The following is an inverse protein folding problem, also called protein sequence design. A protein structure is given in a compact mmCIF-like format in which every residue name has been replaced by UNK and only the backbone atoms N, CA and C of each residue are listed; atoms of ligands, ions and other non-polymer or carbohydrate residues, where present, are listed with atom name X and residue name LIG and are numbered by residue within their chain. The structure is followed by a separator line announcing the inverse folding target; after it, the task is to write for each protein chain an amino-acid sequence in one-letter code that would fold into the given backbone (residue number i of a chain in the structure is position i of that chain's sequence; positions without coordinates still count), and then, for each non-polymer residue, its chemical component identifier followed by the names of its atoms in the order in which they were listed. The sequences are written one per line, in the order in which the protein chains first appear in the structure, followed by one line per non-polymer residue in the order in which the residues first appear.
data_IF_063621577877
#
_entry.id   IF_063621577877
#
_cell.length_a   1.000
_cell.length_b   1.000
_cell.length_c   1.000
_cell.angle_alpha   90.00
_cell.angle_beta   90.00
_cell.angle_gamma   90.00
#
_symmetry.space_group_name_H-M   'P 1'
#
loop_
_entity.id
_entity.type
_entity.pdbx_description
1 polymer ?
#
# COMPACT_ATOMS: atom_id res chain seq x y z
N UNK A 1 -9.15 -9.26 12.67
CA UNK A 1 -8.32 -7.91 13.60
C UNK A 1 -7.30 -6.99 12.72
N UNK A 2 -6.70 -8.19 12.15
CA UNK A 2 -4.80 -7.97 11.55
C UNK A 2 -5.50 -6.38 10.27
N UNK A 3 -6.33 -7.10 9.79
CA UNK A 3 -6.75 -6.43 8.51
C UNK A 3 -7.37 -5.02 8.60
N UNK A 4 -8.27 -4.58 10.13
CA UNK A 4 -8.14 -3.40 10.68
C UNK A 4 -7.35 -2.85 10.43
N UNK A 5 -6.25 -2.67 11.33
CA UNK A 5 -5.03 -1.97 11.41
C UNK A 5 -4.08 -1.82 10.11
N UNK A 6 -4.28 -2.82 9.38
CA UNK A 6 -3.54 -3.14 7.85
C UNK A 6 -4.35 -1.54 7.19
N UNK A 7 -5.89 -1.47 6.97
CA UNK A 7 -6.16 -0.65 6.31
C UNK A 7 -6.08 1.41 7.21
N UNK A 8 -5.67 1.07 8.49
CA UNK A 8 -5.78 2.14 9.06
C UNK A 8 -4.30 2.96 8.85
N UNK A 9 -3.19 1.82 9.16
CA UNK A 9 -1.67 2.26 8.32
C UNK A 9 -1.90 2.39 7.05
N UNK A 10 -2.25 1.89 6.49
CA UNK A 10 -2.42 2.60 5.03
C UNK A 10 -2.76 4.09 4.69
N UNK A 11 -4.47 4.33 6.20
CA UNK A 11 -4.62 5.35 5.16
C UNK A 11 -3.76 6.91 6.41
N UNK A 12 -3.41 6.35 7.32
CA UNK A 12 -2.14 7.10 8.09
C UNK A 12 -0.76 7.14 6.83
N UNK A 13 -0.20 6.44 6.73
CA UNK A 13 0.73 6.81 5.51
C UNK A 13 0.74 7.15 4.48
N UNK A 14 -0.58 7.17 3.83
CA UNK A 14 -0.87 7.57 2.24
C UNK A 14 -1.20 9.37 2.57
N UNK A 15 -1.95 9.51 3.75
CA UNK A 15 -2.25 10.70 3.80
C UNK A 15 -1.30 11.84 3.79
N UNK A 16 -0.10 11.99 4.64
CA UNK A 16 0.95 12.21 4.61
C UNK A 16 1.63 13.09 3.24
N UNK A 17 1.28 11.79 2.26
CA UNK A 17 1.68 12.20 0.25
C UNK A 17 0.80 12.87 -0.19
N UNK A 18 -0.55 13.02 0.21
CA UNK A 18 -1.79 13.14 -0.23
C UNK A 18 -1.57 14.63 -0.08
N UNK A 19 -1.40 14.73 1.31
CA UNK A 19 -1.76 16.55 1.66
C UNK A 19 -0.82 17.16 1.22
N UNK A 20 0.85 16.58 1.14
CA UNK A 20 2.07 17.11 0.50
C UNK A 20 1.60 17.19 -1.05
N UNK A 21 1.18 16.41 -1.36
CA UNK A 21 1.04 16.31 -3.04
C UNK A 21 0.33 17.62 -3.32
N UNK A 22 -1.00 17.44 -2.95
CA UNK A 22 -2.10 18.83 -3.25
C UNK A 22 -1.10 19.86 -2.75
N UNK A 23 -0.85 20.13 -1.61
CA UNK A 23 -0.16 21.34 -1.13
C UNK A 23 1.44 21.97 -2.71
N UNK A 24 1.86 20.64 -2.29
CA UNK A 24 2.71 21.19 -3.69
C UNK A 24 1.86 21.58 -5.18
N UNK A 25 1.46 21.20 -5.72
CA UNK A 25 0.51 21.08 -7.12
C UNK A 25 -0.40 22.51 -6.54
N UNK A 26 -0.84 23.43 -5.29
CA UNK A 26 -1.60 24.05 -5.62
C UNK A 26 -0.10 25.37 -5.39
N UNK A 27 0.84 25.23 -5.13
CA UNK A 27 1.70 26.29 -4.77
C UNK A 27 3.52 25.62 -5.12
N UNK A 28 3.33 25.35 -6.51
CA UNK A 28 4.64 25.04 -7.23
C UNK A 28 5.60 25.74 -7.25
N UNK A 29 5.82 27.07 -7.01
CA UNK A 29 6.38 28.23 -6.92
C UNK A 29 7.30 28.11 -5.36
N UNK A 30 6.84 28.10 -4.75
CA UNK A 30 7.40 28.10 -3.08
C UNK A 30 7.99 26.14 -3.02
N UNK A 31 7.98 25.61 -3.22
CA UNK A 31 8.67 24.04 -3.76
C UNK A 31 9.48 24.55 -4.66
N UNK A 32 9.48 24.61 -6.08
CA UNK A 32 10.58 24.71 -6.78
C UNK A 32 12.09 26.00 -5.60
N UNK A 33 11.54 26.79 -5.17
CA UNK A 33 12.00 27.93 -4.11
C UNK A 33 12.83 27.03 -3.26
N UNK A 34 12.22 26.19 -2.63
CA UNK A 34 12.96 25.16 -1.69
C UNK A 34 13.94 23.96 -2.21
N UNK A 35 13.36 23.66 -3.35
CA UNK A 35 14.23 22.91 -4.02
C UNK A 35 15.37 23.43 -4.46
N UNK A 36 15.45 24.95 -4.97
CA UNK A 36 16.51 25.71 -5.59
C UNK A 36 17.21 25.96 -4.28
N UNK A 37 17.26 26.07 -3.30
CA UNK A 37 17.88 26.34 -1.87
C UNK A 37 19.02 25.47 -1.60
N UNK A 38 18.66 24.43 -2.03
CA UNK A 38 19.28 23.11 -2.04
C UNK A 38 20.40 22.84 -2.97
N UNK A 39 21.71 22.92 -2.67
CA UNK A 39 22.69 23.77 -3.47
C UNK A 39 23.01 21.80 -4.54
N UNK A 40 22.75 20.63 -3.93
CA UNK A 40 23.13 19.42 -4.76
C UNK A 40 22.04 19.21 -5.61
N UNK A 41 20.72 19.72 -5.85
CA UNK A 41 19.33 19.69 -6.80
C UNK A 41 19.62 21.18 -7.52
N UNK A 42 20.06 22.37 -7.20
CA UNK A 42 20.34 23.20 -8.21
C UNK A 42 21.00 22.64 -9.03
N UNK A 43 22.39 22.55 -8.76
CA UNK A 43 23.26 21.79 -9.60
C UNK A 43 23.24 20.82 -10.75
N UNK A 44 22.35 19.95 -10.35
CA UNK A 44 21.48 19.01 -11.39
C UNK A 44 20.52 19.37 -12.67
N UNK A 45 20.41 20.32 -12.29
CA UNK A 45 19.03 20.96 -13.63
C UNK A 45 17.74 20.35 -13.57
N UNK A 46 17.24 20.40 -12.06
CA UNK A 46 16.37 19.17 -11.89
C UNK A 46 14.98 20.72 -11.67
N UNK A 47 14.84 21.77 -12.15
CA UNK A 47 13.91 22.51 -12.06
C UNK A 47 13.13 22.59 -13.27
N UNK A 48 12.25 22.83 -13.77
CA UNK A 48 11.18 22.65 -12.74
C UNK A 48 10.15 21.60 -12.12
N UNK A 49 10.89 20.50 -11.72
CA UNK A 49 9.89 19.29 -11.24
C UNK A 49 9.10 19.83 -10.09
N UNK A 50 8.82 20.31 -9.62
CA UNK A 50 7.54 20.53 -8.53
C UNK A 50 6.09 20.13 -9.14
N UNK A 51 6.04 20.19 -10.09
CA UNK A 51 4.48 19.39 -10.30
C UNK A 51 4.65 18.21 -10.76
N UNK A 52 5.64 17.75 -11.25
CA UNK A 52 6.33 16.28 -11.19
C UNK A 52 6.11 15.54 -10.03
N UNK A 53 6.91 16.10 -8.98
CA UNK A 53 7.20 15.58 -7.27
C UNK A 53 5.44 15.52 -6.64
N UNK A 54 4.83 16.72 -7.00
CA UNK A 54 3.65 16.65 -6.16
C UNK A 54 2.84 15.66 -6.83
N UNK A 55 2.54 15.70 -8.44
CA UNK A 55 2.00 14.94 -8.97
C UNK A 55 1.90 12.87 -8.63
N UNK A 56 3.43 13.06 -8.36
CA UNK A 56 4.05 11.54 -8.02
C UNK A 56 3.73 11.32 -6.71
N UNK A 57 3.50 12.03 -5.60
CA UNK A 57 3.34 12.04 -4.22
C UNK A 57 1.73 11.58 -3.96
N UNK A 58 1.03 12.78 -5.08
CA UNK A 58 -0.61 12.48 -4.93
C UNK A 58 -1.08 11.14 -5.62
N UNK A 59 -0.69 10.68 -6.77
CA UNK A 59 -0.94 9.53 -7.58
C UNK A 59 -0.32 8.31 -6.31
N UNK A 60 0.91 8.09 -6.26
CA UNK A 60 1.26 7.31 -5.79
C UNK A 60 0.69 7.09 -4.01
N UNK A 61 0.13 8.52 -3.12
CA UNK A 61 -0.75 8.42 -2.43
C UNK A 61 -1.99 7.70 -1.83
N UNK A 62 -2.55 8.50 -3.30
CA UNK A 62 -3.57 7.51 -3.69
C UNK A 62 -3.66 5.98 -4.15
N UNK A 63 -2.62 5.80 -4.79
CA UNK A 63 -2.37 3.75 -4.91
C UNK A 63 -2.52 3.39 -3.63
N UNK A 64 -1.92 3.61 -2.62
CA UNK A 64 -1.48 2.88 -1.37
C UNK A 64 -2.59 3.33 -0.51
N UNK A 65 -3.34 3.93 -0.56
CA UNK A 65 -4.74 4.28 -0.20
C UNK A 65 -5.82 3.32 -0.76
N UNK A 66 -6.05 3.27 -2.32
CA UNK A 66 -7.06 2.15 -2.42
C UNK A 66 -6.28 1.08 -2.95
N UNK A 67 -5.04 0.32 -2.75
CA UNK A 67 -4.75 -0.80 -2.60
C UNK A 67 -4.38 -1.16 -4.09
N UNK A 68 -4.19 -0.25 -4.83
CA UNK A 68 -3.51 -0.43 -6.05
C UNK A 68 -1.53 -0.55 -5.98
N UNK A 69 -1.57 -1.70 -6.87
CA UNK A 69 0.06 -1.94 -6.88
C UNK A 69 0.69 -1.07 -5.40
N UNK A 70 0.48 -2.08 -4.07
CA UNK A 70 0.89 -1.59 -3.08
C UNK A 70 2.47 -1.88 -2.70
N UNK A 71 2.97 -2.75 -3.24
CA UNK A 71 4.26 -3.62 -3.17
C UNK A 71 5.16 -2.27 -4.27
N UNK A 72 4.40 -2.23 -5.14
CA UNK A 72 5.90 -1.25 -5.68
C UNK A 72 5.68 0.23 -5.77
N UNK A 73 4.57 0.75 -5.07
CA UNK A 73 3.89 1.90 -4.66
C UNK A 73 4.55 1.87 -3.42
N UNK A 74 4.78 1.28 -2.31
CA UNK A 74 5.58 1.46 -0.99
C UNK A 74 7.05 1.55 -1.63
N UNK A 75 7.29 0.69 -2.26
CA UNK A 75 8.85 0.61 -2.44
C UNK A 75 9.44 2.08 -3.39
N UNK A 76 8.65 2.48 -3.95
CA UNK A 76 8.67 3.39 -4.56
C UNK A 76 8.54 4.92 -3.30
N UNK A 77 7.47 4.76 -2.71
CA UNK A 77 7.28 5.76 -1.65
C UNK A 77 8.71 6.11 -1.21
N UNK A 78 8.99 4.48 -0.34
CA UNK A 78 10.17 4.56 0.96
C UNK A 78 11.40 5.08 0.27
N UNK A 79 11.64 4.74 -1.16
CA UNK A 79 13.07 5.39 -1.55
C UNK A 79 12.36 6.84 -1.73
N UNK A 80 11.51 7.39 -2.48
CA UNK A 80 11.64 8.88 -2.32
C UNK A 80 11.49 9.54 -1.09
N UNK A 81 11.08 9.15 0.03
CA UNK A 81 11.10 9.42 1.90
C UNK A 81 12.47 9.53 2.20
N UNK A 82 13.02 8.41 1.81
CA UNK A 82 14.58 8.39 2.07
C UNK A 82 15.29 9.44 1.60
N UNK A 83 15.69 9.21 0.07
CA UNK A 83 15.90 10.76 -0.60
C UNK A 83 16.00 12.20 -0.25
N UNK A 84 14.13 12.21 0.34
CA UNK A 84 14.14 13.67 0.10
C UNK A 84 14.41 13.65 2.19
N UNK A 85 14.58 12.92 3.02
CA UNK A 85 15.79 12.72 4.20
C UNK A 85 16.72 13.46 4.23
N UNK A 86 17.54 12.47 3.08
CA UNK A 86 18.74 12.84 2.67
C UNK A 86 19.41 14.36 1.94
N UNK A 87 18.52 14.67 1.13
CA UNK A 87 18.59 15.88 1.17
C UNK A 87 18.34 17.11 1.82
N UNK A 88 17.27 16.87 2.12
CA UNK A 88 16.45 18.12 3.14
C UNK A 88 16.77 18.61 4.65
N UNK A 89 17.08 17.07 4.98
CA UNK A 89 17.55 17.14 6.31
C UNK A 89 18.58 16.47 7.10
N UNK A 90 19.23 16.79 6.54
CA UNK A 90 20.87 16.54 6.64
C UNK A 90 21.59 17.11 7.66
N UNK A 91 21.13 18.10 8.61
CA UNK A 91 21.90 18.88 9.16
C UNK A 91 21.33 18.68 10.41
N UNK A 92 22.50 17.52 11.24
CA UNK A 92 21.96 16.66 12.37
C UNK A 92 22.52 17.90 13.22
N UNK A 93 22.92 18.84 13.60
CA UNK A 93 23.18 19.69 14.46
C UNK A 93 22.37 20.90 14.59
N UNK A 94 21.00 21.14 13.96
CA UNK A 94 19.91 21.40 14.13
C UNK A 94 18.60 20.47 14.76
N UNK A 95 18.58 20.11 15.96
CA UNK A 95 17.36 19.52 16.29
C UNK A 95 15.60 19.10 15.58
N UNK A 96 15.28 20.79 14.96
CA UNK A 96 14.41 20.49 13.96
C UNK A 96 14.40 19.52 12.67
N UNK A 97 15.61 19.62 12.30
CA UNK A 97 15.68 18.87 11.24
C UNK A 97 16.23 17.41 11.14
N UNK A 98 17.06 17.34 12.62
CA UNK A 98 17.48 15.54 12.87
C UNK A 98 15.83 15.27 13.15
N UNK A 99 14.96 15.72 13.84
CA UNK A 99 13.43 15.05 14.39
C UNK A 99 12.80 14.73 12.83
N UNK A 100 13.20 15.66 11.91
CA UNK A 100 11.88 15.47 10.13
C UNK A 100 12.91 14.40 9.66
N UNK A 101 14.26 14.35 9.50
CA UNK A 101 14.71 13.42 9.33
C UNK A 101 14.43 11.75 9.91
N UNK A 102 14.48 11.68 11.30
CA UNK A 102 13.75 10.84 11.79
C UNK A 102 12.27 10.56 11.82
N UNK A 103 11.86 11.14 11.50
CA UNK A 103 10.51 11.04 11.02
C UNK A 103 10.34 10.40 9.76
N UNK A 104 10.84 10.82 8.16
CA UNK A 104 11.01 10.57 6.92
C UNK A 104 11.54 9.09 6.89
N UNK A 105 12.30 8.89 8.08
CA UNK A 105 12.73 7.24 7.79
C UNK A 105 12.12 6.36 8.73
N UNK A 106 11.52 7.01 9.72
CA UNK A 106 10.00 6.28 10.46
C UNK A 106 8.98 5.90 9.42
N UNK A 107 8.53 6.96 8.45
CA UNK A 107 7.72 6.91 7.24
C UNK A 107 7.98 5.92 6.32
N UNK A 108 9.12 6.00 5.80
CA UNK A 108 9.99 4.99 4.88
C UNK A 108 9.87 3.59 5.77
N UNK A 109 10.61 3.16 6.61
CA UNK A 109 10.05 2.20 7.46
C UNK A 109 8.63 1.50 7.28
N UNK A 110 7.78 2.28 7.65
CA UNK A 110 6.35 2.60 7.45
C UNK A 110 5.91 1.52 6.27
N UNK A 111 6.52 2.08 5.23
CA UNK A 111 6.18 1.54 3.45
C UNK A 111 7.13 -0.02 3.12
N UNK A 112 8.06 -0.53 4.46
CA UNK A 112 8.93 -1.06 3.73
C UNK A 112 8.10 -2.56 4.71
N UNK A 113 7.84 -2.06 5.42
CA UNK A 113 6.93 -2.77 6.36
C UNK A 113 5.32 -3.48 5.50
N UNK A 114 4.49 -2.14 4.85
CA UNK A 114 4.06 -2.24 3.20
C UNK A 114 3.89 -3.33 2.64
N UNK A 115 5.26 -2.75 1.99
CA UNK A 115 6.05 -3.53 0.96
C UNK A 115 5.98 -5.15 1.41
N UNK A 116 6.57 -5.57 2.33
CA UNK A 116 7.12 -6.84 3.03
C UNK A 116 5.06 -7.47 3.08
N UNK A 117 3.86 -7.12 4.04
CA UNK A 117 2.79 -7.17 3.85
C UNK A 117 1.84 -7.14 2.96
N UNK A 118 2.37 -6.44 1.66
CA UNK A 118 1.33 -6.11 0.51
C UNK A 118 0.37 -7.90 -0.15
N UNK A 119 0.93 -8.43 0.42
CA UNK A 119 0.34 -9.29 -0.47
C UNK A 119 -0.54 -10.14 1.06
N UNK A 120 -0.78 -9.31 1.77
CA UNK A 120 -2.19 -10.19 2.51
C UNK A 120 -3.74 -9.54 1.70
N UNK A 121 -3.66 -10.29 0.63
CA UNK A 121 -5.21 -9.94 -0.15
C UNK A 121 -5.66 -9.06 -0.42
N UNK A 122 -5.45 -8.03 -1.33
CA UNK A 122 -6.50 -7.20 -1.98
C UNK A 122 -7.91 -7.85 -1.65
N UNK A 123 -8.43 -7.28 -0.99
CA UNK A 123 -10.06 -8.10 -0.31
C UNK A 123 -10.71 -8.12 -1.45
N UNK A 124 -10.45 -7.69 -2.79
CA UNK A 124 -11.53 -8.54 -3.42
C UNK A 124 -11.09 -10.08 -4.01
N UNK A 125 -10.36 -10.42 -3.80
CA UNK A 125 -9.48 -11.96 -3.77
C UNK A 125 -10.36 -12.82 -2.67
N UNK A 126 -10.12 -12.36 -1.61
CA UNK A 126 -10.71 -13.14 -0.54
C UNK A 126 -12.24 -12.69 -0.53
N UNK A 127 -12.75 -12.12 -0.91
CA UNK A 127 -14.72 -11.98 -1.15
C UNK A 127 -14.99 -12.58 -2.37
N UNK A 128 -13.63 -13.12 -3.08
CA UNK A 128 -14.52 -13.89 -4.63
C UNK A 128 -14.30 -15.18 -4.71
N UNK A 129 -13.11 -15.50 -3.23
CA UNK A 129 -13.26 -16.84 -3.03
C UNK A 129 -13.94 -17.40 -1.94
N UNK A 130 -14.54 -16.77 -1.39
CA UNK A 130 -15.50 -17.06 -0.28
C UNK A 130 -17.00 -17.33 -1.18
N UNK A 131 -16.83 -15.74 -2.02
CA UNK A 131 -18.48 -16.39 -2.82
C UNK A 131 -18.01 -17.63 -3.62
N UNK A 132 -17.17 -18.14 -4.30
CA UNK A 132 -16.87 -19.37 -4.87
C UNK A 132 -17.20 -20.20 -4.21
N UNK A 133 -16.83 -20.60 -3.38
CA UNK A 133 -16.64 -21.43 -2.30
C UNK A 133 -18.35 -21.65 -1.78
N UNK A 134 -18.96 -20.33 -1.76
CA UNK A 134 -20.11 -20.72 -1.05
C UNK A 134 -21.32 -20.90 -2.10
N UNK A 135 -20.68 -21.01 -3.37
CA UNK A 135 -21.60 -21.67 -4.70
C UNK A 135 -21.17 -22.83 -5.09
N UNK A 136 -19.87 -22.98 -5.02
CA UNK A 136 -20.16 -24.56 -4.75
C UNK A 136 -20.83 -25.23 -3.32
N UNK A 137 -20.60 -24.84 -2.48
CA UNK A 137 -21.33 -25.19 -1.68
C UNK A 137 -22.84 -25.76 -2.22
N UNK A 138 -23.56 -25.03 -2.41
CA UNK A 138 -24.70 -25.00 -3.20
C UNK A 138 -24.80 -25.58 -3.94
N UNK A 139 -24.06 -25.75 -4.58
CA UNK A 139 -24.46 -26.71 -6.07
C UNK A 139 -24.32 -28.36 -5.83
N UNK A 140 -23.28 -28.25 -4.68
CA UNK A 140 -22.69 -29.71 -4.05
C UNK A 140 -23.94 -30.10 -3.28
N UNK A 141 -25.20 -29.14 -2.19
CA UNK A 141 -26.38 -29.56 -1.43
C UNK A 141 -27.28 -29.40 -2.48
N UNK A 142 -27.06 -29.17 -3.71
CA UNK A 142 -28.61 -29.07 -4.55
C UNK A 142 -28.47 -30.19 -5.52
N UNK A 143 -27.31 -31.07 -5.62
CA UNK A 143 -26.62 -32.09 -6.52
C UNK A 143 -27.11 -33.53 -5.01
N UNK A 144 -26.66 -33.48 -3.63
CA UNK A 144 -27.40 -34.46 -2.89
C UNK A 144 -28.63 -34.44 -2.82
N UNK A 145 -29.27 -33.30 -2.72
CA UNK A 145 -30.67 -33.31 -2.41
C UNK A 145 -31.47 -33.90 -3.77
N UNK A 146 -31.01 -33.72 -5.17
CA UNK A 146 -31.62 -34.13 -6.30
C UNK A 146 -31.32 -35.91 -6.33
N UNK A 147 -30.41 -36.45 -5.95
CA UNK A 147 -29.98 -37.96 -5.80
C UNK A 147 -30.76 -38.26 -4.58
N UNK A 148 -31.06 -37.91 -3.57
CA UNK A 148 -31.71 -38.03 -2.52
C UNK A 148 -33.17 -38.75 -2.65
N UNK A 149 -33.70 -37.37 -3.81
CA UNK A 149 -35.20 -37.48 -4.11
C UNK A 149 -35.60 -38.67 -5.61
N UNK A 150 -34.86 -39.09 -5.99
CA UNK A 150 -34.35 -39.97 -7.08
C UNK A 150 -34.13 -41.22 -6.06
N UNK A 151 -34.28 -41.53 -5.08
CA UNK A 151 -33.91 -42.24 -4.37
C UNK A 151 -32.24 -43.66 -4.81
N UNK A 152 -31.51 -42.70 -5.23
CA UNK A 152 -29.85 -42.91 -4.83
C UNK A 152 -29.70 -42.95 -4.15
N UNK A 153 -28.47 -43.79 -3.73
CA UNK A 153 -27.78 -44.04 -2.85
C UNK A 153 -26.51 -42.28 -3.07
N UNK A 154 -26.67 -41.03 -1.78
CA UNK A 154 -26.19 -40.01 -2.37
C UNK A 154 -24.92 -39.91 -2.62
N UNK A 155 -24.32 -39.43 -3.18
CA UNK A 155 -22.29 -39.25 -3.49
C UNK A 155 -22.09 -38.06 -2.17
N UNK A 156 -21.71 -39.25 -1.13
CA UNK A 156 -21.06 -38.14 -0.23
C UNK A 156 -19.73 -37.95 -0.80
N UNK A 157 -19.60 -36.62 -1.17
CA UNK A 157 -18.35 -36.32 -1.55
C UNK A 157 -17.21 -36.09 0.02
N UNK A 158 -16.49 -36.94 0.33
CA UNK A 158 -15.98 -37.12 1.78
C UNK A 158 -14.57 -36.19 1.41
N UNK A 159 -14.68 -34.49 2.20
CA UNK A 159 -13.34 -33.72 2.22
C UNK A 159 -12.16 -34.32 2.24
N UNK A 160 -11.21 -34.56 0.92
CA UNK A 160 -9.83 -35.38 1.08
C UNK A 160 -8.65 -34.25 1.44
N UNK A 161 -8.73 -33.99 2.71
CA UNK A 161 -8.02 -33.05 3.08
C UNK A 161 -7.43 -33.19 4.60
N UNK A 162 -7.71 -34.80 4.85
CA UNK A 162 -7.01 -35.22 6.67
C UNK A 162 -6.51 -36.74 5.87
N UNK A 163 -5.12 -36.52 5.43
CA UNK A 163 -3.79 -36.97 5.42
C UNK A 163 -2.54 -36.56 5.19
N UNK A 164 -2.34 -35.76 6.38
CA UNK A 164 -0.83 -35.52 6.40
C UNK A 164 -0.84 -36.56 8.25
N UNK A 165 -0.03 -37.38 7.63
CA UNK A 165 0.45 -38.46 8.91
C UNK A 165 2.18 -38.14 8.97
N UNK A 166 2.42 -37.81 9.92
CA UNK A 166 3.57 -37.89 10.55
C UNK A 166 4.70 -36.25 10.83
#
# INVERSE_FOLDING_TARGET
MGTLFAFIGRIGLSLIFILSGVGKLMNPEATNSYIASNPYLSSMGFLPMAWGIGLFELVAGVFILIGFMTRLTSLLLAGFTILAALFFHNDFGDPMQQANFLKNIAIAGGFLVLFAYGNTRSSLDSYRAARKDQADRTVVHERVVHDEALGNDPVVVTDRTTTRHD
#
